data_IF_166383715984
#
_entry.id   IF_166383715984
#
_cell.length_a   1.000
_cell.length_b   1.000
_cell.length_c   1.000
_cell.angle_alpha   90.00
_cell.angle_beta   90.00
_cell.angle_gamma   90.00
#
_symmetry.space_group_name_H-M   'P 1'
#
loop_
_entity.id
_entity.type
_entity.pdbx_description
1 polymer ?
#
# COMPACT_ATOMS: atom_id res chain seq x y z
N UNK A 1 -63.64 17.37 -46.68
CA UNK A 1 -62.95 17.66 -45.62
C UNK A 1 -61.64 16.66 -45.86
N UNK A 2 -60.71 16.70 -46.03
CA UNK A 2 -59.38 15.97 -46.00
C UNK A 2 -58.30 16.19 -46.01
N UNK A 3 -57.78 17.63 -46.17
CA UNK A 3 -56.76 17.94 -45.48
C UNK A 3 -56.22 18.90 -44.29
N UNK A 4 -57.32 18.65 -43.13
CA UNK A 4 -56.77 18.87 -41.88
C UNK A 4 -55.96 17.56 -41.13
N UNK A 5 -56.33 16.59 -41.46
CA UNK A 5 -55.71 15.17 -40.99
C UNK A 5 -54.35 14.70 -41.09
N UNK A 6 -53.99 15.91 -42.57
CA UNK A 6 -52.28 14.98 -42.72
C UNK A 6 -51.08 16.09 -42.57
N UNK A 7 -52.22 17.41 -41.76
CA UNK A 7 -51.18 18.33 -41.34
C UNK A 7 -51.28 17.88 -39.79
N UNK A 8 -52.23 17.14 -38.91
CA UNK A 8 -52.09 16.83 -37.47
C UNK A 8 -50.95 15.54 -37.90
N UNK A 9 -51.08 14.62 -38.32
CA UNK A 9 -50.17 13.43 -38.93
C UNK A 9 -48.76 14.26 -38.37
N UNK A 10 -48.44 14.85 -39.40
CA UNK A 10 -46.86 15.64 -39.54
C UNK A 10 -46.49 16.43 -38.39
N UNK A 11 -47.81 17.22 -37.71
CA UNK A 11 -47.13 17.52 -36.07
C UNK A 11 -46.66 16.60 -35.17
N UNK A 12 -47.49 15.78 -35.28
CA UNK A 12 -47.74 14.34 -34.65
C UNK A 12 -46.24 13.78 -34.48
N UNK A 13 -45.87 13.50 -36.02
CA UNK A 13 -44.39 12.75 -36.12
C UNK A 13 -43.05 13.48 -35.95
N UNK A 14 -43.52 15.05 -36.10
CA UNK A 14 -42.29 16.25 -36.02
C UNK A 14 -41.78 16.48 -34.34
N UNK A 15 -43.37 15.95 -33.56
CA UNK A 15 -42.57 16.02 -32.41
C UNK A 15 -42.12 15.28 -31.21
N UNK A 16 -42.10 14.15 -32.11
CA UNK A 16 -41.36 12.81 -31.50
C UNK A 16 -40.17 12.33 -31.77
N UNK A 17 -39.95 13.48 -32.79
CA UNK A 17 -38.60 12.88 -33.36
C UNK A 17 -37.42 13.47 -32.19
N UNK A 18 -37.31 14.44 -31.80
CA UNK A 18 -36.27 15.21 -30.70
C UNK A 18 -36.51 14.51 -29.28
N UNK A 19 -37.01 13.51 -28.82
CA UNK A 19 -37.18 12.78 -27.84
C UNK A 19 -36.69 11.77 -27.38
N UNK A 20 -36.16 11.30 -28.83
CA UNK A 20 -35.17 10.53 -28.98
C UNK A 20 -33.38 10.41 -28.94
N UNK A 21 -33.39 12.13 -29.48
CA UNK A 21 -32.12 12.12 -29.16
C UNK A 21 -31.58 12.12 -28.46
N UNK A 22 -32.64 13.02 -27.35
CA UNK A 22 -31.88 13.24 -26.16
C UNK A 22 -31.71 12.37 -24.77
N UNK A 23 -32.21 11.37 -24.78
CA UNK A 23 -31.66 10.61 -23.97
C UNK A 23 -30.30 9.90 -23.98
N UNK A 24 -29.77 9.55 -25.15
CA UNK A 24 -28.28 9.34 -25.58
C UNK A 24 -27.28 10.51 -24.77
N UNK A 25 -27.56 11.77 -25.10
CA UNK A 25 -26.64 12.97 -24.34
C UNK A 25 -26.62 12.64 -22.50
N UNK A 26 -27.88 11.97 -22.07
CA UNK A 26 -27.43 12.06 -20.79
C UNK A 26 -26.58 10.74 -20.02
N UNK A 27 -25.76 10.28 -21.20
CA UNK A 27 -24.97 8.87 -20.90
C UNK A 27 -23.85 9.85 -20.85
N UNK A 28 -23.40 10.71 -19.65
CA UNK A 28 -21.98 10.80 -19.53
C UNK A 28 -20.67 10.12 -19.70
N UNK A 29 -19.85 10.42 -20.36
CA UNK A 29 -18.51 9.90 -20.83
C UNK A 29 -18.28 8.67 -19.21
N UNK A 30 -18.61 7.55 -19.45
CA UNK A 30 -18.35 6.57 -18.06
C UNK A 30 -16.60 6.88 -17.61
N UNK A 31 -17.17 6.51 -16.08
CA UNK A 31 -15.77 6.16 -15.45
C UNK A 31 -14.77 5.41 -16.18
N UNK A 32 -13.66 6.79 -16.62
CA UNK A 32 -12.45 5.87 -17.51
C UNK A 32 -11.94 4.25 -16.23
N UNK A 33 -11.72 3.32 -16.99
CA UNK A 33 -11.54 1.86 -16.28
C UNK A 33 -10.23 2.35 -15.66
N UNK A 34 -10.08 1.86 -14.30
CA UNK A 34 -8.76 1.86 -13.89
C UNK A 34 -7.91 1.26 -14.01
N UNK A 35 -6.90 1.98 -14.48
CA UNK A 35 -5.61 1.19 -15.32
C UNK A 35 -5.08 0.16 -14.44
N UNK A 36 -3.95 -0.72 -14.61
CA UNK A 36 -3.69 -1.58 -14.15
C UNK A 36 -2.60 -0.91 -12.60
N UNK A 37 -2.67 -1.52 -11.43
CA UNK A 37 -2.54 -1.14 -10.43
C UNK A 37 -0.26 -1.34 -11.02
N UNK A 38 -0.11 0.03 -10.66
CA UNK A 38 1.54 0.16 -10.58
C UNK A 38 2.67 -1.06 -9.95
N UNK A 39 3.13 -1.77 -10.68
CA UNK A 39 3.73 -2.73 -9.76
C UNK A 39 4.79 -2.46 -8.97
N UNK A 40 4.74 -2.81 -7.69
CA UNK A 40 5.19 -2.42 -5.95
C UNK A 40 6.92 -2.97 -6.80
N UNK A 41 7.42 -2.13 -6.27
CA UNK A 41 9.04 -1.74 -5.93
C UNK A 41 9.59 -3.05 -5.31
N UNK A 42 11.06 -3.66 -5.80
CA UNK A 42 11.60 -4.91 -5.54
C UNK A 42 11.97 -4.55 -3.52
N UNK A 43 11.45 -5.37 -2.84
CA UNK A 43 11.79 -5.00 -1.08
C UNK A 43 12.32 -5.94 -0.69
N UNK A 44 13.31 -6.15 -0.75
CA UNK A 44 14.43 -7.39 0.11
C UNK A 44 13.55 -8.13 1.59
N UNK A 45 12.98 -7.00 2.37
CA UNK A 45 12.37 -6.78 3.68
C UNK A 45 10.71 -7.42 3.87
N UNK A 46 10.43 -7.70 2.13
CA UNK A 46 9.18 -8.12 2.05
C UNK A 46 8.54 -9.25 3.26
N UNK A 47 9.59 -10.30 3.02
CA UNK A 47 9.19 -11.66 4.00
C UNK A 47 9.54 -11.70 4.96
N UNK A 48 11.19 -11.53 5.30
CA UNK A 48 11.54 -10.95 6.74
C UNK A 48 12.29 -9.54 6.74
N UNK A 49 12.42 -9.21 8.44
CA UNK A 49 13.01 -7.86 8.37
C UNK A 49 14.39 -7.53 8.36
N UNK A 50 15.04 -9.07 8.45
CA UNK A 50 16.60 -9.58 8.36
C UNK A 50 16.78 -10.73 7.09
N UNK A 51 16.93 -9.70 6.08
CA UNK A 51 17.38 -10.65 4.44
C UNK A 51 18.44 -11.18 4.76
N UNK A 52 19.15 -10.78 5.45
CA UNK A 52 20.60 -11.81 5.70
C UNK A 52 21.27 -12.19 7.05
N UNK A 53 19.87 -12.32 7.93
CA UNK A 53 20.11 -13.50 8.62
C UNK A 53 21.55 -12.93 9.68
N UNK A 54 21.78 -11.85 10.22
CA UNK A 54 23.04 -11.44 10.88
C UNK A 54 23.16 -12.05 11.82
N UNK A 55 21.85 -12.67 13.16
CA UNK A 55 22.13 -13.04 14.22
C UNK A 55 22.94 -14.58 14.19
N UNK A 56 22.62 -15.41 12.83
CA UNK A 56 23.26 -16.73 13.01
C UNK A 56 24.59 -16.21 13.27
N UNK A 57 25.35 -15.09 13.15
CA UNK A 57 26.71 -14.95 13.29
C UNK A 57 27.03 -14.53 14.91
N UNK A 58 25.90 -14.33 16.21
CA UNK A 58 25.76 -14.30 17.74
C UNK A 58 27.23 -14.88 17.96
N UNK A 59 27.26 -16.42 17.59
CA UNK A 59 28.39 -16.96 18.29
C UNK A 59 29.01 -17.19 17.58
N UNK A 60 29.83 -16.09 15.70
CA UNK A 60 30.63 -16.60 15.45
C UNK A 60 32.22 -16.39 16.13
N UNK A 61 33.30 -17.23 15.85
CA UNK A 61 34.59 -17.00 16.82
C UNK A 61 35.26 -15.47 16.75
N UNK A 62 34.51 -14.26 15.59
CA UNK A 62 34.98 -13.32 15.93
C UNK A 62 33.78 -12.51 15.81
N UNK A 63 34.25 -11.53 16.79
CA UNK A 63 32.65 -10.73 17.46
C UNK A 63 32.30 -9.52 16.32
N UNK A 64 33.39 -9.20 15.58
CA UNK A 64 33.16 -8.26 14.92
C UNK A 64 32.69 -8.69 13.29
N UNK A 65 32.14 -9.93 13.15
CA UNK A 65 31.37 -10.33 11.91
C UNK A 65 30.12 -10.20 12.20
N UNK A 66 29.39 -10.32 13.46
CA UNK A 66 28.13 -9.81 12.82
C UNK A 66 27.82 -8.37 13.22
N UNK A 67 28.27 -7.17 13.90
CA UNK A 67 28.50 -5.81 13.76
C UNK A 67 28.21 -5.56 12.17
N UNK A 68 29.49 -6.67 11.37
CA UNK A 68 29.97 -6.29 9.77
C UNK A 68 28.40 -6.79 9.28
N UNK A 69 27.92 -7.33 9.43
CA UNK A 69 26.69 -7.99 8.72
C UNK A 69 25.70 -7.12 9.05
N UNK A 70 25.21 -6.68 10.05
CA UNK A 70 23.95 -6.15 10.68
C UNK A 70 24.47 -4.44 9.61
N UNK A 71 25.38 -3.73 9.19
CA UNK A 71 26.27 -3.01 8.75
C UNK A 71 25.66 -2.81 8.00
N UNK A 72 26.02 -3.76 6.92
CA UNK A 72 26.08 -4.26 4.91
C UNK A 72 24.36 -4.42 4.72
N UNK A 73 23.60 -5.46 6.32
CA UNK A 73 22.56 -5.19 5.88
C UNK A 73 21.59 -4.13 6.02
N UNK A 74 21.40 -3.20 6.91
CA UNK A 74 21.42 -2.10 6.80
C UNK A 74 21.74 -1.31 6.24
N UNK A 75 23.20 -0.72 5.10
CA UNK A 75 22.77 -0.05 4.02
C UNK A 75 22.81 -0.53 2.88
N UNK A 76 22.56 -2.06 2.41
CA UNK A 76 21.07 -2.63 1.52
C UNK A 76 20.14 -2.24 1.63
N UNK A 77 19.67 -2.12 2.77
CA UNK A 77 18.34 -1.75 2.31
C UNK A 77 17.66 -0.71 2.43
N UNK A 78 18.62 -0.14 2.84
CA UNK A 78 18.48 1.99 2.72
C UNK A 78 18.82 1.86 1.51
N UNK A 79 19.91 1.63 1.07
CA UNK A 79 19.92 1.60 -0.59
C UNK A 79 18.62 1.48 -1.67
N UNK A 80 18.12 -0.08 -1.41
CA UNK A 80 16.87 -0.23 -1.68
C UNK A 80 15.69 0.68 -1.37
N UNK A 81 15.59 1.35 -0.53
CA UNK A 81 14.39 2.33 -0.13
C UNK A 81 14.87 3.41 -0.74
N UNK A 82 15.80 3.77 -0.93
CA UNK A 82 15.92 5.12 -1.23
C UNK A 82 16.09 4.95 -3.15
N UNK A 83 16.24 4.02 -3.97
CA UNK A 83 16.05 3.47 -5.00
C UNK A 83 14.62 3.67 -5.53
N UNK A 84 13.48 3.07 -4.12
CA UNK A 84 12.62 2.95 -4.35
C UNK A 84 11.57 4.26 -3.99
N UNK A 85 12.38 5.30 -3.75
CA UNK A 85 11.94 6.81 -3.47
C UNK A 85 11.32 6.36 -1.99
N UNK A 86 11.60 5.54 -1.00
CA UNK A 86 10.92 5.03 0.33
C UNK A 86 11.72 5.90 0.92
N UNK A 87 11.37 6.34 2.16
CA UNK A 87 11.94 6.50 3.31
C UNK A 87 12.80 5.63 3.61
N UNK A 88 14.00 5.72 4.65
CA UNK A 88 14.92 4.55 4.56
C UNK A 88 14.59 4.33 5.91
N UNK A 89 14.46 2.81 6.43
CA UNK A 89 14.60 1.82 7.17
C UNK A 89 15.62 2.11 8.18
N UNK A 90 14.83 2.14 9.87
CA UNK A 90 16.05 2.11 11.26
C UNK A 90 16.85 1.41 10.61
N UNK A 91 18.54 1.69 11.65
CA UNK A 91 19.72 0.93 11.49
C UNK A 91 19.05 -0.40 13.02
N UNK A 92 18.31 0.32 14.04
CA UNK A 92 18.08 -0.60 14.98
C UNK A 92 16.98 -1.59 14.61
N UNK A 93 17.07 -2.54 15.08
CA UNK A 93 15.81 -3.97 15.16
C UNK A 93 15.50 -4.29 16.48
N UNK A 94 13.96 -4.01 16.88
CA UNK A 94 14.12 -4.15 18.14
C UNK A 94 13.00 -5.58 18.35
N UNK A 95 13.10 -6.03 19.43
CA UNK A 95 11.55 -7.03 19.89
C UNK A 95 10.80 -6.60 19.98
N UNK A 96 10.04 -6.45 19.21
CA UNK A 96 8.47 -6.96 19.38
C UNK A 96 7.63 -8.05 19.42
N UNK A 97 6.05 -7.87 20.24
CA UNK A 97 5.19 -9.26 20.31
C UNK A 97 4.35 -9.26 19.11
N UNK A 98 4.14 -10.34 18.53
CA UNK A 98 3.36 -10.33 17.22
C UNK A 98 1.77 -9.86 17.13
N UNK A 99 1.62 -9.58 15.92
CA UNK A 99 0.06 -9.49 16.07
C UNK A 99 -0.40 -10.60 16.27
N UNK A 100 -1.77 -10.19 17.20
CA UNK A 100 -2.90 -11.38 17.94
C UNK A 100 -2.33 -11.84 19.21
N UNK A 101 -1.59 -11.80 19.45
CA UNK A 101 -0.31 -11.93 20.87
C UNK A 101 -1.12 -11.26 21.82
N UNK A 102 -1.16 -11.77 23.39
CA UNK A 102 -2.06 -10.80 23.98
C UNK A 102 -1.41 -9.40 24.46
N UNK A 103 -0.09 -9.96 24.86
CA UNK A 103 1.16 -8.88 25.31
C UNK A 103 0.85 -7.44 24.02
N UNK A 104 0.81 -7.74 22.69
CA UNK A 104 0.60 -6.92 21.58
C UNK A 104 -1.05 -6.49 21.25
N UNK A 105 -1.66 -6.79 21.72
CA UNK A 105 -3.33 -6.40 22.28
C UNK A 105 -2.99 -5.25 23.65
N UNK A 106 -2.41 -5.67 24.57
CA UNK A 106 -2.20 -4.84 25.57
C UNK A 106 -1.46 -3.67 25.50
N UNK A 107 -0.18 -3.94 24.95
CA UNK A 107 0.74 -2.72 24.77
C UNK A 107 0.17 -1.98 23.77
N UNK A 108 -0.75 -2.43 22.68
CA UNK A 108 -0.81 -1.83 21.50
C UNK A 108 0.38 -1.38 20.21
N UNK A 109 1.44 -1.92 20.49
CA UNK A 109 2.41 -1.91 19.76
C UNK A 109 2.55 -3.93 19.20
N UNK A 110 3.19 -3.68 18.03
CA UNK A 110 3.09 -4.98 17.76
C UNK A 110 4.44 -4.78 16.50
N UNK A 111 4.80 -6.41 15.97
CA UNK A 111 5.91 -6.55 15.19
C UNK A 111 4.70 -6.97 14.18
N UNK A 112 4.59 -6.73 12.93
CA UNK A 112 3.34 -6.97 11.58
C UNK A 112 4.88 -7.23 10.66
N UNK A 113 5.08 -8.38 9.85
CA UNK A 113 6.29 -8.34 8.79
C UNK A 113 7.42 -7.70 8.92
N UNK A 114 7.80 -7.35 10.49
CA UNK A 114 9.02 -6.63 10.63
C UNK A 114 8.74 -5.17 10.46
N UNK A 115 7.90 -4.68 10.10
CA UNK A 115 7.41 -3.33 10.71
C UNK A 115 6.99 -3.05 12.04
N UNK A 116 7.65 -2.13 12.73
CA UNK A 116 7.05 -2.02 14.10
C UNK A 116 5.55 -1.24 13.93
N UNK A 117 4.57 -1.26 14.69
CA UNK A 117 3.43 -0.59 14.43
C UNK A 117 2.49 -0.27 15.87
N UNK A 118 2.21 0.70 15.84
CA UNK A 118 1.07 1.24 16.60
C UNK A 118 -0.39 0.91 16.39
N UNK A 119 -1.40 0.60 17.83
CA UNK A 119 -2.79 0.90 17.44
C UNK A 119 -3.14 2.07 17.38
N UNK A 120 -3.97 2.39 16.54
CA UNK A 120 -4.82 3.74 16.15
C UNK A 120 -6.66 3.05 16.14
N UNK A 121 -6.78 4.12 16.29
CA UNK A 121 -8.74 3.92 16.64
C UNK A 121 -9.15 2.60 15.06
N UNK A 122 -8.74 2.82 14.28
CA UNK A 122 -9.21 2.67 13.21
C UNK A 122 -8.26 1.63 12.47
N UNK A 123 -6.91 1.16 12.91
CA UNK A 123 -5.78 0.26 12.94
C UNK A 123 -4.87 0.65 13.24
N UNK A 124 -3.92 0.43 12.32
CA UNK A 124 -2.11 0.15 12.75
C UNK A 124 -1.21 1.36 11.79
N UNK A 125 -0.37 2.27 12.75
CA UNK A 125 0.41 3.18 12.05
C UNK A 125 1.83 2.51 12.28
N UNK A 126 2.51 2.81 11.14
CA UNK A 126 3.97 2.53 11.16
C UNK A 126 4.75 3.40 12.24
N UNK A 127 5.97 2.86 12.93
CA UNK A 127 6.45 3.39 14.38
C UNK A 127 7.67 4.20 13.47
N UNK A 128 7.80 5.07 13.82
CA UNK A 128 9.22 5.98 13.45
C UNK A 128 10.51 5.96 14.47
N UNK A 129 11.76 5.22 14.16
CA UNK A 129 13.01 5.30 14.83
C UNK A 129 13.80 6.25 14.83
N UNK A 130 14.99 6.34 15.22
CA UNK A 130 15.61 7.58 15.27
C UNK A 130 16.09 8.12 13.87
N UNK A 131 15.94 7.21 13.21
CA UNK A 131 16.82 7.32 11.49
C UNK A 131 16.11 6.78 10.64
N UNK A 132 14.80 6.50 10.61
CA UNK A 132 13.87 6.03 9.44
C UNK A 132 13.07 5.37 10.17
N UNK A 133 12.22 4.45 9.30
CA UNK A 133 11.10 3.46 9.99
C UNK A 133 11.55 2.51 10.87
N UNK A 134 10.79 2.30 12.25
CA UNK A 134 11.26 1.20 13.17
C UNK A 134 11.27 -0.45 12.78
N UNK A 135 12.49 -0.82 12.17
CA UNK A 135 12.23 -1.98 12.04
C UNK A 135 11.90 -2.88 13.50
N UNK A 136 11.44 -4.47 13.28
CA UNK A 136 11.34 -5.17 15.17
C UNK A 136 11.60 -6.85 14.19
N UNK A 137 11.47 -7.46 15.29
CA UNK A 137 11.47 -8.84 15.38
C UNK A 137 10.66 -9.73 16.46
N UNK A 138 9.69 -10.70 15.72
CA UNK A 138 8.98 -10.81 16.68
C UNK A 138 7.45 -11.28 15.84
N UNK A 139 7.42 -10.97 14.81
CA UNK A 139 6.20 -11.25 14.35
C UNK A 139 5.63 -12.83 13.78
#
# INVERSE_FOLDING_TARGET
MAMGKGIAVLILVAVMAPSFAQTRAAQGKGAPRVGPAPKAHFNSTAKDTTPFQCETLRNHPYPAMKSLCDQIESDHIRSEARLAGRPGPSTRVIDLPPLGSAEGKRLGIVCIGGQAMRKIPNGWEQIWGSDGWQRCRGG
#
